data_IF_394125402198
#
_entry.id   IF_394125402198
#
_cell.length_a   1.000
_cell.length_b   1.000
_cell.length_c   1.000
_cell.angle_alpha   90.00
_cell.angle_beta   90.00
_cell.angle_gamma   90.00
#
_symmetry.space_group_name_H-M   'P 1'
#
loop_
_entity.id
_entity.type
_entity.pdbx_description
1 polymer ?
#
# COMPACT_ATOMS: atom_id res chain seq x y z
N UNK A 1 -0.03 -2.44 -11.13
CA UNK A 1 -0.86 -4.19 -11.46
C UNK A 1 -0.39 -4.63 -11.02
N UNK A 2 0.88 -5.15 -11.99
CA UNK A 2 1.30 -6.33 -12.08
C UNK A 2 2.72 -6.73 -10.98
N UNK A 3 3.18 -5.52 -10.71
CA UNK A 3 4.02 -4.98 -9.43
C UNK A 3 3.31 -4.85 -8.03
N UNK A 4 2.11 -4.63 -8.05
CA UNK A 4 1.34 -4.62 -6.92
C UNK A 4 1.27 -6.47 -6.39
N UNK A 5 0.93 -6.84 -7.35
CA UNK A 5 0.78 -8.79 -7.36
C UNK A 5 2.22 -9.30 -6.61
N UNK A 6 2.00 -10.52 -5.80
CA UNK A 6 2.87 -11.26 -5.16
C UNK A 6 3.75 -11.79 -6.14
N UNK A 7 5.53 -11.10 -6.04
CA UNK A 7 6.81 -12.22 -6.58
C UNK A 7 6.77 -13.66 -6.22
N UNK A 8 6.17 -13.76 -4.76
CA UNK A 8 6.14 -15.55 -4.24
C UNK A 8 5.66 -15.54 -3.18
N UNK A 9 5.79 -16.75 -2.45
CA UNK A 9 5.40 -17.42 -1.32
C UNK A 9 5.29 -17.15 0.25
N UNK A 10 6.10 -16.13 0.25
CA UNK A 10 6.21 -15.50 1.69
C UNK A 10 5.89 -14.26 1.78
N UNK A 11 5.40 -13.58 0.91
CA UNK A 11 5.13 -11.97 1.13
C UNK A 11 3.85 -11.35 1.97
N UNK A 12 4.06 -11.20 2.74
CA UNK A 12 2.89 -10.61 3.72
C UNK A 12 3.18 -8.97 3.76
N UNK A 13 4.04 -8.43 3.02
CA UNK A 13 4.22 -6.95 3.39
C UNK A 13 3.15 -6.23 1.49
N UNK A 14 3.17 -7.69 0.25
CA UNK A 14 1.93 -7.21 -0.75
C UNK A 14 0.49 -6.90 -0.23
N UNK A 15 0.44 -7.43 0.79
CA UNK A 15 -0.71 -7.79 1.17
C UNK A 15 -1.30 -5.74 1.93
N UNK A 16 -0.27 -5.18 2.09
CA UNK A 16 -0.33 -3.88 2.40
C UNK A 16 -0.35 -2.85 1.49
N UNK A 17 0.60 -3.49 0.41
CA UNK A 17 0.17 -2.73 -0.80
C UNK A 17 -0.66 -2.66 -1.31
N UNK A 18 -1.41 -3.68 -1.52
CA UNK A 18 -2.74 -4.56 -1.86
C UNK A 18 -3.72 -3.17 -1.53
N UNK A 19 -3.83 -3.12 -0.23
CA UNK A 19 -4.85 -2.63 0.87
C UNK A 19 -5.09 -0.84 0.30
N UNK A 20 -3.68 -0.63 0.40
CA UNK A 20 -3.58 0.95 0.04
C UNK A 20 -4.03 1.70 -1.01
N UNK A 21 -4.06 0.22 -2.14
CA UNK A 21 -3.99 0.68 -3.21
C UNK A 21 -5.75 1.26 -3.85
N UNK A 22 -5.67 1.82 -5.40
CA UNK A 22 -6.53 2.83 -5.55
C UNK A 22 -7.72 1.30 -5.84
N UNK A 23 -9.15 2.08 -5.74
CA UNK A 23 -10.28 0.86 -5.70
C UNK A 23 -10.41 0.54 -6.68
N UNK A 24 -10.05 0.61 -8.29
CA UNK A 24 -10.20 0.09 -9.51
C UNK A 24 -8.90 -1.01 -9.12
N UNK A 25 -7.85 -0.40 -9.22
CA UNK A 25 -6.58 -1.94 -8.35
C UNK A 25 -6.97 -2.80 -8.05
N UNK A 26 -7.73 -2.56 -6.99
CA UNK A 26 -8.42 -3.56 -5.86
C UNK A 26 -9.53 -4.33 -6.63
N UNK A 27 -10.22 -3.84 -7.09
CA UNK A 27 -11.25 -4.62 -7.96
C UNK A 27 -10.30 -5.45 -8.91
N UNK A 28 -9.35 -4.92 -9.85
CA UNK A 28 -8.41 -5.51 -11.15
C UNK A 28 -8.20 -7.10 -10.55
N UNK A 29 -7.42 -6.66 -9.23
CA UNK A 29 -6.66 -7.79 -8.22
C UNK A 29 -7.49 -8.53 -7.65
N UNK A 30 -8.99 -8.22 -7.04
CA UNK A 30 -10.26 -8.97 -6.44
C UNK A 30 -10.71 -9.66 -8.11
N UNK A 31 -10.89 -9.82 -8.97
CA UNK A 31 -11.10 -10.20 -10.49
C UNK A 31 -10.13 -11.24 -10.63
N UNK A 32 -9.00 -10.31 -10.95
CA UNK A 32 -7.65 -11.94 -11.06
C UNK A 32 -7.53 -12.96 -9.96
N UNK A 33 -7.95 -12.58 -8.60
CA UNK A 33 -8.13 -13.31 -7.50
C UNK A 33 -9.06 -14.60 -8.09
N UNK A 34 -10.23 -14.08 -8.29
CA UNK A 34 -11.79 -14.75 -8.72
C UNK A 34 -11.20 -15.79 -10.27
N UNK A 35 -10.71 -15.68 -11.29
CA UNK A 35 -10.05 -16.53 -12.30
C UNK A 35 -9.25 -17.56 -11.88
N UNK A 36 -7.86 -16.85 -10.63
CA UNK A 36 -7.00 -17.80 -10.30
C UNK A 36 -7.55 -18.64 -9.23
N UNK A 37 -8.05 -18.73 -8.86
CA UNK A 37 -9.33 -19.32 -7.62
C UNK A 37 -9.59 -20.51 -8.02
N UNK A 38 -10.12 -20.35 -9.80
CA UNK A 38 -11.11 -21.49 -10.29
C UNK A 38 -9.99 -22.46 -10.99
N UNK A 39 -8.73 -22.36 -11.03
CA UNK A 39 -7.91 -22.63 -11.77
C UNK A 39 -6.77 -23.80 -10.95
N UNK A 40 -7.50 -25.39 -10.92
CA UNK A 40 -6.67 -26.00 -9.95
C UNK A 40 -4.96 -25.95 -9.32
N UNK A 41 -4.40 -25.47 -10.45
CA UNK A 41 -2.82 -24.85 -10.56
C UNK A 41 -2.27 -23.51 -9.80
N UNK A 42 -3.79 -22.89 -10.02
CA UNK A 42 -3.31 -21.14 -9.88
C UNK A 42 -3.06 -20.58 -11.00
N UNK A 43 -2.49 -19.32 -11.16
CA UNK A 43 -2.79 -18.42 -12.06
C UNK A 43 -0.56 -17.85 -12.19
N UNK A 44 0.21 -17.83 -12.84
CA UNK A 44 1.38 -17.17 -12.97
C UNK A 44 1.13 -15.98 -14.38
N UNK A 45 1.62 -15.13 -13.66
CA UNK A 45 1.69 -13.75 -14.64
C UNK A 45 3.08 -13.40 -15.31
N UNK A 46 3.33 -13.58 -16.66
CA UNK A 46 5.01 -13.18 -16.77
C UNK A 46 4.46 -11.97 -17.68
N UNK A 47 4.80 -10.85 -17.28
CA UNK A 47 4.61 -9.37 -17.99
C UNK A 47 6.17 -9.29 -18.86
N UNK A 48 6.28 -9.46 -19.65
CA UNK A 48 7.77 -8.69 -20.26
C UNK A 48 7.29 -7.52 -21.15
N UNK A 49 8.03 -6.59 -20.99
CA UNK A 49 8.18 -5.47 -21.62
C UNK A 49 9.47 -5.43 -22.27
N UNK A 50 10.20 -4.29 -23.01
CA UNK A 50 11.27 -4.11 -23.97
C UNK A 50 12.50 -3.38 -23.11
N UNK A 51 11.67 -3.19 -21.99
CA UNK A 51 12.65 -2.57 -20.66
C UNK A 51 12.51 -3.38 -18.97
N UNK A 52 11.91 -4.15 -18.80
CA UNK A 52 11.94 -4.93 -17.64
C UNK A 52 10.76 -6.22 -17.69
N UNK A 53 11.40 -7.23 -17.04
CA UNK A 53 10.15 -8.59 -16.88
C UNK A 53 10.20 -8.63 -15.24
N UNK A 54 8.77 -8.31 -15.61
CA UNK A 54 7.39 -8.61 -13.88
C UNK A 54 7.20 -10.07 -14.09
N UNK A 55 7.40 -10.75 -12.93
CA UNK A 55 6.70 -12.10 -12.49
C UNK A 55 5.88 -11.77 -11.28
N UNK A 56 4.85 -12.44 -11.30
CA UNK A 56 3.57 -12.42 -10.66
C UNK A 56 3.26 -13.67 -10.47
N UNK A 57 3.42 -14.26 -9.50
CA UNK A 57 2.06 -16.27 -8.50
C UNK A 57 1.01 -15.71 -8.20
N UNK A 58 0.08 -16.41 -8.22
CA UNK A 58 -1.25 -16.17 -7.41
C UNK A 58 -1.69 -17.61 -7.77
N UNK A 59 -1.36 -18.76 -6.50
CA UNK A 59 -2.05 -19.74 -6.19
C UNK A 59 -3.10 -20.37 -5.69
N UNK A 60 -3.92 -21.40 -6.19
CA UNK A 60 -5.39 -21.26 -5.81
C UNK A 60 -5.70 -20.81 -4.54
N UNK A 61 -4.64 -21.77 -3.60
CA UNK A 61 -5.42 -21.43 -2.25
C UNK A 61 -5.10 -19.72 -1.59
N UNK A 62 -4.20 -18.84 -2.10
CA UNK A 62 -4.14 -17.42 -2.13
C UNK A 62 -4.91 -16.91 -2.41
N UNK A 63 -5.78 -16.95 -4.09
CA UNK A 63 -6.69 -16.59 -4.57
C UNK A 63 -7.91 -16.75 -3.08
N UNK A 64 -8.59 -17.63 -2.86
CA UNK A 64 -9.36 -18.32 -2.06
C UNK A 64 -8.90 -17.24 -0.70
N UNK A 65 -8.25 -17.11 -0.20
CA UNK A 65 -7.47 -16.31 0.79
C UNK A 65 -7.73 -14.99 0.35
N UNK A 66 -7.38 -14.13 -0.40
CA UNK A 66 -7.49 -12.78 -1.39
C UNK A 66 -9.05 -12.60 -1.51
N UNK A 67 -9.87 -13.46 -2.06
CA UNK A 67 -11.47 -13.48 -1.75
C UNK A 67 -12.12 -13.28 -0.96
N UNK A 68 -11.42 -14.35 0.46
CA UNK A 68 -12.35 -13.95 1.48
C UNK A 68 -11.75 -12.40 2.13
N UNK A 69 -10.77 -12.56 1.89
CA UNK A 69 -9.57 -10.94 2.28
C UNK A 69 -10.98 -9.93 1.97
N UNK A 70 -11.40 -9.97 0.83
CA UNK A 70 -11.72 -8.72 -0.36
C UNK A 70 -12.75 -9.13 -0.66
N UNK A 71 -13.81 -9.87 0.18
CA UNK A 71 -15.30 -10.56 -0.04
C UNK A 71 -15.45 -9.90 1.48
N UNK A 72 -17.16 -9.27 1.12
CA UNK A 72 -17.84 -8.79 2.45
C UNK A 72 -17.48 -8.00 3.51
N UNK A 73 -16.96 -6.71 3.24
CA UNK A 73 -16.61 -6.01 4.13
C UNK A 73 -16.75 -4.15 3.71
N UNK A 74 -17.86 -3.76 4.44
CA UNK A 74 -17.85 -1.84 4.11
C UNK A 74 -16.61 -1.14 4.40
N UNK A 75 -15.93 -0.94 3.59
CA UNK A 75 -14.25 0.12 3.36
C UNK A 75 -15.36 1.21 3.91
N UNK A 76 -14.40 2.00 4.62
CA UNK A 76 -14.45 3.25 5.35
C UNK A 76 -13.25 3.57 5.15
N UNK A 77 -13.10 4.60 3.99
CA UNK A 77 -12.28 5.53 3.46
C UNK A 77 -11.98 6.93 3.97
N UNK A 78 -10.71 7.53 4.38
CA UNK A 78 -10.48 9.16 4.98
C UNK A 78 -9.28 9.49 4.47
N UNK A 79 -8.86 10.91 4.50
CA UNK A 79 -7.27 11.34 4.52
C UNK A 79 -6.87 11.85 5.70
N UNK A 80 -5.78 11.64 6.48
CA UNK A 80 -4.92 12.36 7.02
C UNK A 80 -3.75 13.13 6.48
N UNK A 81 -3.48 13.98 7.45
CA UNK A 81 -1.90 14.85 7.52
C UNK A 81 -1.05 13.96 8.11
N UNK A 82 0.60 13.44 8.29
CA UNK A 82 1.09 12.74 8.90
C UNK A 82 2.52 13.70 8.73
N UNK A 83 3.18 14.01 10.16
CA UNK A 83 4.71 14.36 9.72
C UNK A 83 5.23 13.54 11.03
N UNK A 84 6.86 13.45 10.28
CA UNK A 84 7.70 12.46 10.38
C UNK A 84 8.91 12.53 9.70
N UNK A 85 9.69 11.46 10.43
CA UNK A 85 10.96 11.39 8.96
C UNK A 85 10.76 10.22 8.10
N UNK A 86 10.96 10.28 7.05
CA UNK A 86 10.50 8.97 6.04
C UNK A 86 11.66 7.98 6.44
N UNK A 87 11.77 7.16 7.05
CA UNK A 87 12.96 6.12 6.76
C UNK A 87 12.66 5.54 5.82
N UNK A 88 12.71 5.02 5.09
CA UNK A 88 12.84 4.55 3.59
C UNK A 88 11.22 4.04 2.71
N UNK A 89 11.81 3.62 1.62
CA UNK A 89 10.53 3.09 0.88
C UNK A 89 11.22 1.69 -0.09
N UNK A 90 10.48 0.71 -0.05
CA UNK A 90 10.70 -0.61 -0.86
C UNK A 90 10.51 -0.45 -2.49
N UNK A 91 11.40 0.24 -3.18
CA UNK A 91 11.01 0.63 -4.71
C UNK A 91 10.12 -0.60 -5.25
N UNK A 92 10.40 -1.82 -5.05
CA UNK A 92 9.79 -3.13 -6.11
C UNK A 92 8.24 -3.05 -5.89
N UNK A 93 8.04 -3.11 -4.10
CA UNK A 93 7.07 -3.16 -3.71
C UNK A 93 5.92 -1.82 -3.70
N UNK A 94 6.36 -0.84 -3.84
CA UNK A 94 5.71 0.63 -4.31
C UNK A 94 5.33 1.30 -2.74
N UNK A 95 5.93 0.20 -1.42
CA UNK A 95 5.53 0.80 -0.35
C UNK A 95 6.84 1.81 0.40
N UNK A 96 6.27 2.40 1.63
CA UNK A 96 7.02 3.90 2.03
C UNK A 96 6.86 3.76 3.09
N UNK A 97 7.61 3.97 4.19
CA UNK A 97 7.78 4.10 5.55
C UNK A 97 8.24 5.10 6.24
N UNK A 98 7.08 5.58 7.29
CA UNK A 98 6.89 6.69 7.97
C UNK A 98 7.31 6.52 9.40
N UNK A 99 8.51 6.87 10.17
CA UNK A 99 8.27 7.37 12.26
C UNK A 99 7.66 8.67 12.11
N UNK A 100 6.74 8.74 12.94
CA UNK A 100 6.25 9.73 13.06
C UNK A 100 7.03 10.36 14.49
N UNK A 101 6.55 11.72 15.07
CA UNK A 101 7.49 12.43 15.92
C UNK A 101 6.94 11.58 17.20
N UNK A 102 5.77 10.95 17.53
CA UNK A 102 5.60 9.89 18.92
C UNK A 102 6.31 9.06 18.62
N UNK A 103 6.62 8.76 17.91
CA UNK A 103 8.31 7.36 17.29
C UNK A 103 7.07 6.04 17.01
N UNK A 104 5.74 6.19 16.46
CA UNK A 104 4.86 5.25 15.94
C UNK A 104 5.50 5.38 14.29
N UNK A 105 5.24 3.94 13.94
CA UNK A 105 5.35 3.39 12.44
C UNK A 105 4.04 3.83 11.65
N UNK A 106 4.32 4.28 10.51
CA UNK A 106 3.14 3.79 9.53
C UNK A 106 3.61 3.86 8.13
N UNK A 107 3.44 2.54 7.27
CA UNK A 107 3.91 1.53 6.09
C UNK A 107 2.43 1.99 5.01
N UNK A 108 3.12 2.25 3.91
CA UNK A 108 1.70 2.04 2.80
C UNK A 108 2.18 2.27 1.74
N UNK A 109 0.86 2.40 0.78
CA UNK A 109 1.57 2.31 -0.81
C UNK A 109 1.55 3.35 -1.41
N UNK A 110 2.91 3.75 -2.52
CA UNK A 110 3.02 4.73 -2.96
C UNK A 110 2.30 4.66 -4.89
N UNK A 111 1.54 5.64 -5.47
CA UNK A 111 1.73 5.25 -6.91
C UNK A 111 2.86 5.71 -7.67
N UNK A 112 2.59 5.23 -8.82
CA UNK A 112 3.90 5.12 -9.90
C UNK A 112 4.86 7.24 -9.66
N UNK A 113 3.95 7.95 -9.98
CA UNK A 113 4.29 9.58 -10.09
C UNK A 113 5.06 9.67 -8.36
N UNK A 114 4.66 9.38 -7.87
CA UNK A 114 5.09 9.61 -6.29
C UNK A 114 6.50 8.98 -6.25
N UNK A 115 7.31 8.19 -6.33
CA UNK A 115 8.46 7.38 -6.24
C UNK A 115 9.35 8.20 -6.55
N UNK A 116 9.65 9.02 -7.16
CA UNK A 116 10.66 10.00 -7.25
C UNK A 116 10.58 11.09 -6.48
N UNK A 117 9.34 11.10 -5.55
CA UNK A 117 9.37 12.29 -4.99
C UNK A 117 9.79 11.38 -3.43
N UNK A 118 9.65 10.26 -3.32
CA UNK A 118 9.54 10.01 -2.11
C UNK A 118 10.88 9.39 -2.25
N UNK A 119 11.80 9.04 -3.06
CA UNK A 119 13.57 8.53 -3.18
C UNK A 119 13.97 9.58 -2.94
N UNK A 120 13.44 11.06 -3.07
CA UNK A 120 14.28 12.44 -3.28
C UNK A 120 14.34 12.95 -1.70
N UNK A 121 13.52 12.37 -0.82
CA UNK A 121 13.09 12.69 0.77
C UNK A 121 13.34 12.20 1.54
N UNK A 122 13.84 10.72 1.08
CA UNK A 122 14.13 9.59 2.15
C UNK A 122 15.02 9.91 3.05
N UNK A 123 14.70 9.80 4.16
CA UNK A 123 15.87 10.20 5.33
C UNK A 123 15.75 11.73 5.98
N UNK A 124 14.47 12.23 5.67
CA UNK A 124 14.28 13.31 5.58
C UNK A 124 13.15 13.62 6.52
N UNK A 125 12.78 14.97 7.07
CA UNK A 125 11.19 15.11 7.73
C UNK A 125 10.39 15.96 6.68
N UNK A 126 9.34 14.96 6.80
CA UNK A 126 7.87 15.26 5.34
C UNK A 126 6.97 15.47 6.36
N UNK A 127 5.88 16.14 5.38
CA UNK A 127 5.06 16.27 5.84
C UNK A 127 3.92 15.61 4.82
N UNK A 128 3.78 14.34 5.03
CA UNK A 128 2.82 13.28 4.25
C UNK A 128 1.75 13.36 3.88
N UNK A 129 1.00 13.82 3.09
CA UNK A 129 -0.97 13.70 2.91
C UNK A 129 -0.92 12.19 2.52
N UNK A 130 -2.27 10.84 3.37
CA UNK A 130 -2.13 9.79 3.12
C UNK A 130 -3.64 9.84 3.64
N UNK A 131 -4.11 8.66 2.56
CA UNK A 131 -5.43 8.47 2.40
C UNK A 131 -5.39 7.19 3.33
N UNK A 132 -6.21 6.62 3.96
CA UNK A 132 -6.48 5.60 5.27
C UNK A 132 -7.69 4.71 4.54
N UNK A 133 -8.02 3.30 4.50
CA UNK A 133 -8.68 2.38 4.44
C UNK A 133 -8.97 1.87 5.52
N UNK A 134 -9.76 1.62 5.92
CA UNK A 134 -10.24 0.63 6.85
C UNK A 134 -11.38 -0.15 6.84
N UNK A 135 -11.65 -1.65 7.16
CA UNK A 135 -12.77 -2.81 7.11
C UNK A 135 -13.24 -2.57 8.61
N UNK A 136 -14.73 -1.83 7.91
CA UNK A 136 -15.77 -2.33 9.16
C UNK A 136 -15.73 -4.18 8.70
N UNK A 137 -15.50 -4.72 9.64
CA UNK A 137 -16.06 -6.09 10.10
C UNK A 137 -17.11 -6.43 10.37
N UNK A 138 -18.01 -7.81 9.97
CA UNK A 138 -19.34 -7.70 10.68
C UNK A 138 -20.15 -7.56 11.97
N UNK A 139 -18.76 -7.31 12.79
CA UNK A 139 -19.55 -6.99 14.27
C UNK A 139 -19.57 -5.01 14.19
N UNK A 140 -19.15 -4.69 13.57
CA UNK A 140 -19.16 -2.70 13.13
C UNK A 140 -17.75 -2.68 14.05
N UNK A 141 -17.08 -3.37 14.26
CA UNK A 141 -15.24 -3.25 14.41
C UNK A 141 -14.84 -2.71 12.99
N UNK A 142 -13.98 -0.95 13.46
CA UNK A 142 -13.06 -1.44 12.50
C UNK A 142 -11.50 -2.07 12.79
N UNK A 143 -11.16 -2.38 11.50
CA UNK A 143 -9.69 -2.98 11.57
C UNK A 143 -8.67 -2.11 11.12
N UNK A 144 -7.79 -2.41 10.98
CA UNK A 144 -6.26 -1.65 11.13
C UNK A 144 -6.48 -0.76 9.92
N UNK A 145 -5.82 0.32 9.98
CA UNK A 145 -5.34 1.55 8.91
C UNK A 145 -4.50 0.88 7.80
N UNK A 146 -4.46 0.92 6.52
CA UNK A 146 -4.12 0.89 5.55
C UNK A 146 -3.71 2.31 4.97
N UNK A 147 -2.73 2.34 4.45
CA UNK A 147 -1.98 3.98 3.75
C UNK A 147 -1.88 3.85 2.82
N UNK A 148 -2.37 4.87 2.08
CA UNK A 148 -2.07 4.71 0.79
C UNK A 148 -1.39 6.75 0.33
N UNK A 149 -0.22 6.65 -0.46
CA UNK A 149 0.28 8.18 0.09
C UNK A 149 -0.04 8.81 -1.37
N UNK A 150 -0.87 10.10 -1.00
CA UNK A 150 -1.64 10.63 -1.27
C UNK A 150 -0.70 11.69 -2.07
N UNK A 151 0.62 12.95 -1.37
CA UNK A 151 1.36 13.23 -1.38
C UNK A 151 2.44 13.77 -0.26
N UNK A 152 3.37 14.23 -0.82
CA UNK A 152 4.75 14.35 0.46
C UNK A 152 5.58 15.53 -0.32
N UNK A 153 5.61 16.49 0.77
CA UNK A 153 6.39 17.73 0.64
C UNK A 153 7.10 17.76 1.90
N UNK A 154 8.78 18.16 1.78
CA UNK A 154 9.72 18.56 3.33
C UNK A 154 8.71 19.38 4.25
N UNK A 155 8.59 18.71 5.11
CA UNK A 155 8.28 19.80 6.77
C UNK A 155 8.77 21.03 6.75
N UNK A 156 8.64 21.93 6.10
CA UNK A 156 9.87 22.76 6.48
C UNK A 156 9.78 23.43 7.75
N UNK A 157 10.94 24.17 8.48
CA UNK A 157 11.01 24.44 9.73
C UNK A 157 10.14 25.64 10.18
N UNK A 158 9.46 26.01 9.27
CA UNK A 158 8.16 26.80 10.09
C UNK A 158 7.32 26.28 11.32
N UNK A 159 7.65 25.44 11.89
CA UNK A 159 6.47 25.17 13.13
C UNK A 159 7.67 25.38 14.35
N UNK A 160 8.71 25.16 14.31
CA UNK A 160 9.29 25.05 16.03
C UNK A 160 9.21 27.16 16.22
N UNK A 161 8.35 27.98 15.77
CA UNK A 161 8.80 29.36 16.07
C UNK A 161 7.05 29.53 16.70
N UNK A 162 6.30 28.70 17.22
CA UNK A 162 4.83 28.61 17.80
C UNK A 162 4.43 28.17 18.42
N UNK A 163 5.83 27.36 19.31
CA UNK A 163 5.87 26.80 20.44
C UNK A 163 6.22 27.15 22.17
N UNK A 164 6.32 28.94 21.81
CA UNK A 164 7.16 29.74 22.70
C UNK A 164 6.36 30.63 22.97
N UNK A 165 5.17 30.79 23.36
CA UNK A 165 3.98 32.00 23.29
C UNK A 165 3.03 31.54 24.58
#
# INVERSE_FOLDING_TARGET
MVETLRASTDDEESAKGILGAPRLLRLAIQDISNVAALVPEGLELDLETSAEEIKSVLTRDRAAKLLTFLGNRDTVEDTETVVGRLDGFRGTRRVFYLIKDDNSEIAGSIEGDLLSTVRNLVGTRVRARVSTTRWRAQNGRLGPKHYGLLDLMPAGELEAMFSDG
#
